data_IF_506963564353
#
_entry.id   IF_506963564353
#
_cell.length_a   1.000
_cell.length_b   1.000
_cell.length_c   1.000
_cell.angle_alpha   90.00
_cell.angle_beta   90.00
_cell.angle_gamma   90.00
#
_symmetry.space_group_name_H-M   'P 1'
#
loop_
_entity.id
_entity.type
_entity.pdbx_description
1 polymer ?
2 branched ?
3 non-polymer ?
4 non-polymer ?
5 non-polymer ?
6 non-polymer ?
7 non-polymer ?
8 non-polymer ?
9 non-polymer ?
10 water ?
#
# COMPACT_ATOMS: atom_id res chain seq x y z
N UNK A 1 18.86 -3.99 3.62
CA UNK A 1 17.78 -3.04 3.92
C UNK A 1 16.43 -3.73 3.70
N UNK A 2 15.43 -3.33 4.49
CA UNK A 2 14.19 -4.10 4.57
C UNK A 2 12.96 -3.25 4.25
N UNK A 3 11.93 -3.95 3.75
CA UNK A 3 10.64 -3.36 3.42
C UNK A 3 9.76 -3.48 4.66
N UNK A 4 9.40 -2.35 5.24
CA UNK A 4 8.80 -2.30 6.57
C UNK A 4 7.48 -1.52 6.48
N UNK A 5 6.39 -2.26 6.30
CA UNK A 5 5.10 -1.63 5.99
C UNK A 5 4.59 -0.78 7.15
N UNK A 6 4.14 0.44 6.82
CA UNK A 6 3.51 1.31 7.80
C UNK A 6 4.44 2.32 8.43
N UNK A 7 5.76 2.15 8.27
CA UNK A 7 6.73 3.11 8.79
C UNK A 7 6.75 4.35 7.92
N UNK A 8 7.39 5.40 8.42
CA UNK A 8 7.60 6.60 7.62
C UNK A 8 8.80 6.34 6.72
N UNK A 9 8.56 6.22 5.42
CA UNK A 9 9.63 5.95 4.47
C UNK A 9 10.20 7.25 3.93
N UNK A 10 11.52 7.30 3.86
CA UNK A 10 12.23 8.48 3.38
C UNK A 10 13.16 8.06 2.25
N UNK A 11 13.46 9.03 1.38
CA UNK A 11 14.32 8.79 0.22
C UNK A 11 15.79 8.97 0.61
N UNK A 12 16.69 8.88 -0.38
CA UNK A 12 18.12 8.99 -0.11
C UNK A 12 18.51 10.37 0.40
N UNK A 13 17.68 11.38 0.15
CA UNK A 13 17.93 12.72 0.68
C UNK A 13 17.35 12.91 2.07
N UNK A 14 16.71 11.89 2.62
CA UNK A 14 16.10 11.98 3.93
C UNK A 14 14.72 12.59 3.95
N UNK A 15 14.07 12.74 2.80
CA UNK A 15 12.78 13.39 2.73
C UNK A 15 11.67 12.35 2.63
N UNK A 16 10.53 12.67 3.22
CA UNK A 16 9.38 11.76 3.18
C UNK A 16 9.04 11.39 1.73
N UNK A 17 8.90 10.09 1.47
CA UNK A 17 8.52 9.64 0.12
C UNK A 17 7.05 9.98 -0.13
N UNK A 18 6.78 10.61 -1.27
CA UNK A 18 5.45 11.05 -1.65
C UNK A 18 5.09 10.42 -3.00
N UNK A 19 4.57 9.19 -2.95
CA UNK A 19 4.26 8.43 -4.15
C UNK A 19 3.07 7.51 -3.89
N UNK A 20 1.94 8.11 -3.54
CA UNK A 20 0.72 7.37 -3.22
C UNK A 20 0.04 6.91 -4.51
N UNK A 21 -0.77 5.86 -4.41
CA UNK A 21 -1.39 5.34 -5.62
C UNK A 21 -0.40 4.75 -6.60
N UNK A 22 0.58 3.99 -6.09
CA UNK A 22 1.77 3.58 -6.83
C UNK A 22 1.52 2.98 -8.20
N UNK A 23 2.37 3.37 -9.13
CA UNK A 23 2.60 2.59 -10.35
C UNK A 23 4.08 2.32 -10.47
N UNK A 24 4.41 1.08 -10.84
CA UNK A 24 5.79 0.62 -10.94
C UNK A 24 6.09 0.28 -12.40
N UNK A 25 7.32 0.59 -12.81
CA UNK A 25 7.86 0.20 -14.11
C UNK A 25 9.29 -0.26 -13.89
N UNK A 26 9.66 -1.39 -14.48
CA UNK A 26 11.05 -1.85 -14.43
C UNK A 26 11.73 -1.56 -15.76
N UNK A 27 12.90 -0.92 -15.69
CA UNK A 27 13.75 -0.71 -16.87
C UNK A 27 15.14 -1.22 -16.51
N UNK A 28 15.64 -2.18 -17.27
CA UNK A 28 16.83 -2.86 -16.83
C UNK A 28 16.54 -3.62 -15.55
N UNK A 29 17.34 -3.37 -14.51
CA UNK A 29 17.03 -3.84 -13.17
C UNK A 29 16.70 -2.69 -12.23
N UNK A 30 16.30 -1.55 -12.78
CA UNK A 30 15.92 -0.38 -11.99
C UNK A 30 14.41 -0.34 -11.87
N UNK A 31 13.92 -0.13 -10.66
CA UNK A 31 12.49 0.04 -10.44
C UNK A 31 12.18 1.53 -10.39
N UNK A 32 11.21 1.94 -11.19
CA UNK A 32 10.69 3.30 -11.20
C UNK A 32 9.34 3.29 -10.50
N UNK A 33 9.20 4.12 -9.47
CA UNK A 33 7.97 4.21 -8.69
C UNK A 33 7.38 5.59 -8.97
N UNK A 34 6.23 5.60 -9.64
CA UNK A 34 5.46 6.81 -9.88
C UNK A 34 4.33 6.88 -8.86
N UNK A 35 4.03 8.08 -8.39
CA UNK A 35 2.91 8.19 -7.49
C UNK A 35 2.44 9.62 -7.34
N UNK A 36 1.41 9.78 -6.52
CA UNK A 36 0.85 11.09 -6.20
C UNK A 36 1.67 11.77 -5.12
N UNK A 37 2.08 13.02 -5.37
CA UNK A 37 2.75 13.81 -4.34
C UNK A 37 1.68 14.44 -3.46
N UNK A 38 1.65 14.06 -2.18
CA UNK A 38 0.68 14.60 -1.23
C UNK A 38 1.35 15.36 -0.09
N UNK A 39 2.54 15.90 -0.35
CA UNK A 39 3.24 16.67 0.67
C UNK A 39 2.43 17.87 1.12
N UNK A 40 1.53 18.36 0.29
CA UNK A 40 0.66 19.49 0.61
C UNK A 40 -0.61 19.08 1.35
N UNK A 41 -0.75 17.80 1.71
CA UNK A 41 -1.89 17.32 2.50
C UNK A 41 -3.21 17.59 1.80
N UNK A 42 -3.24 17.39 0.49
CA UNK A 42 -4.43 17.68 -0.28
C UNK A 42 -4.62 16.60 -1.33
N UNK A 43 -5.88 16.34 -1.66
CA UNK A 43 -6.22 15.45 -2.76
C UNK A 43 -6.06 16.10 -4.12
N UNK A 44 -5.86 17.42 -4.17
CA UNK A 44 -5.70 18.12 -5.44
C UNK A 44 -4.27 17.96 -5.96
N UNK A 45 -4.10 18.23 -7.26
CA UNK A 45 -2.89 17.82 -7.95
C UNK A 45 -1.71 18.71 -7.61
N UNK A 46 -0.62 18.10 -7.15
CA UNK A 46 0.67 18.76 -7.00
C UNK A 46 1.71 18.24 -7.98
N UNK A 47 1.85 16.92 -8.09
CA UNK A 47 2.79 16.34 -9.04
C UNK A 47 2.59 14.83 -9.08
N UNK A 48 3.05 14.23 -10.17
CA UNK A 48 3.37 12.81 -10.20
C UNK A 48 4.87 12.70 -9.97
N UNK A 49 5.24 12.11 -8.83
CA UNK A 49 6.64 11.92 -8.47
C UNK A 49 7.24 10.74 -9.22
N UNK A 50 8.57 10.66 -9.16
CA UNK A 50 9.32 9.57 -9.80
C UNK A 50 10.51 9.24 -8.91
N UNK A 51 10.54 8.03 -8.36
CA UNK A 51 11.64 7.54 -7.55
C UNK A 51 12.22 6.29 -8.19
N UNK A 52 13.52 6.06 -7.98
CA UNK A 52 14.19 4.88 -8.51
C UNK A 52 14.88 4.10 -7.39
N UNK A 53 15.00 2.79 -7.61
CA UNK A 53 15.73 1.96 -6.66
C UNK A 53 16.21 0.71 -7.39
N UNK A 54 17.26 0.10 -6.84
CA UNK A 54 17.72 -1.20 -7.30
C UNK A 54 17.17 -2.34 -6.46
N UNK A 55 16.62 -2.05 -5.28
CA UNK A 55 16.35 -3.10 -4.31
C UNK A 55 14.98 -2.98 -3.67
N UNK A 56 14.13 -2.06 -4.14
CA UNK A 56 12.79 -1.81 -3.61
C UNK A 56 12.79 -1.24 -2.19
N UNK A 57 13.93 -0.76 -1.70
CA UNK A 57 14.02 -0.22 -0.34
C UNK A 57 14.63 1.18 -0.33
N UNK A 58 15.72 1.37 -1.06
CA UNK A 58 16.52 2.59 -1.02
C UNK A 58 16.16 3.42 -2.26
N UNK A 59 15.29 4.39 -2.08
CA UNK A 59 14.67 5.14 -3.19
C UNK A 59 15.33 6.49 -3.35
N UNK A 60 15.71 6.81 -4.59
CA UNK A 60 16.25 8.12 -4.93
C UNK A 60 15.17 8.92 -5.66
N UNK A 61 14.86 10.11 -5.16
CA UNK A 61 13.89 10.94 -5.83
C UNK A 61 14.50 11.58 -7.08
N UNK A 62 13.83 11.41 -8.21
CA UNK A 62 14.21 12.05 -9.46
C UNK A 62 13.32 13.26 -9.69
N UNK A 63 13.51 13.92 -10.84
CA UNK A 63 12.60 14.97 -11.26
C UNK A 63 11.18 14.42 -11.28
N UNK A 64 10.22 15.26 -10.94
CA UNK A 64 8.82 14.85 -11.07
C UNK A 64 8.52 14.46 -12.51
N UNK A 65 7.72 13.39 -12.65
CA UNK A 65 7.32 12.91 -13.96
C UNK A 65 6.22 13.76 -14.59
N UNK A 66 5.33 14.35 -13.80
CA UNK A 66 4.27 15.18 -14.34
C UNK A 66 4.02 16.34 -13.39
N UNK A 67 3.91 17.53 -13.97
CA UNK A 67 3.66 18.76 -13.23
C UNK A 67 2.32 19.34 -13.67
N UNK A 68 1.67 20.12 -12.81
CA UNK A 68 0.36 20.68 -13.17
C UNK A 68 0.49 21.70 -14.28
N UNK A 69 -0.62 21.88 -15.00
CA UNK A 69 -0.73 22.89 -16.05
C UNK A 69 -2.00 23.68 -15.78
N UNK A 70 -1.83 24.97 -15.52
CA UNK A 70 -2.99 25.82 -15.23
C UNK A 70 -3.92 25.88 -16.45
N UNK A 71 -5.22 25.95 -16.16
CA UNK A 71 -6.19 26.08 -17.23
C UNK A 71 -6.43 24.82 -18.01
N UNK A 72 -6.06 23.67 -17.44
CA UNK A 72 -6.29 22.37 -18.04
C UNK A 72 -6.90 21.47 -16.98
N UNK A 73 -7.21 20.24 -17.40
CA UNK A 73 -7.74 19.26 -16.46
C UNK A 73 -6.68 18.71 -15.52
N UNK A 74 -5.40 19.06 -15.72
CA UNK A 74 -4.38 18.74 -14.73
C UNK A 74 -3.88 20.00 -14.05
N UNK A 75 -4.76 20.97 -13.83
CA UNK A 75 -4.46 22.13 -13.01
C UNK A 75 -4.36 21.72 -11.55
N UNK A 76 -3.90 22.66 -10.72
CA UNK A 76 -3.79 22.42 -9.28
C UNK A 76 -5.15 22.41 -8.59
N UNK A 77 -6.22 22.75 -9.30
CA UNK A 77 -7.57 22.64 -8.77
C UNK A 77 -8.21 21.31 -9.10
N UNK A 78 -7.52 20.46 -9.85
CA UNK A 78 -8.05 19.19 -10.31
C UNK A 78 -7.39 18.05 -9.55
N UNK A 79 -7.76 16.82 -9.91
CA UNK A 79 -7.29 15.61 -9.24
C UNK A 79 -6.57 14.74 -10.25
N UNK A 80 -5.39 14.26 -9.87
CA UNK A 80 -4.62 13.28 -10.64
C UNK A 80 -4.28 12.15 -9.69
N UNK A 81 -4.78 10.95 -9.98
CA UNK A 81 -4.61 9.83 -9.06
C UNK A 81 -4.12 8.57 -9.78
N UNK A 82 -3.42 7.74 -9.04
CA UNK A 82 -3.07 6.38 -9.48
C UNK A 82 -2.34 6.34 -10.82
N UNK A 83 -1.23 7.05 -10.97
CA UNK A 83 -0.50 7.02 -12.23
C UNK A 83 0.05 5.63 -12.50
N UNK A 84 0.15 5.28 -13.77
CA UNK A 84 0.72 4.02 -14.22
C UNK A 84 1.49 4.29 -15.49
N UNK A 85 2.62 3.61 -15.67
CA UNK A 85 3.46 3.82 -16.86
C UNK A 85 3.82 2.49 -17.47
N UNK A 86 3.66 2.38 -18.79
CA UNK A 86 4.17 1.24 -19.54
C UNK A 86 4.98 1.73 -20.73
N UNK A 87 5.90 0.90 -21.19
CA UNK A 87 6.75 1.23 -22.33
C UNK A 87 6.15 0.67 -23.61
N UNK A 88 6.02 1.52 -24.62
CA UNK A 88 5.53 1.15 -25.94
C UNK A 88 6.74 0.88 -26.83
N UNK A 89 6.94 -0.39 -27.19
CA UNK A 89 8.09 -0.78 -28.00
C UNK A 89 8.00 -0.22 -29.41
N UNK A 90 6.81 -0.23 -30.01
CA UNK A 90 6.64 0.26 -31.37
C UNK A 90 7.12 1.70 -31.52
N UNK A 91 6.79 2.55 -30.55
CA UNK A 91 7.11 3.97 -30.62
C UNK A 91 8.32 4.36 -29.79
N UNK A 92 8.95 3.43 -29.08
CA UNK A 92 10.03 3.73 -28.15
C UNK A 92 9.63 4.86 -27.20
N UNK A 93 8.47 4.72 -26.58
CA UNK A 93 7.86 5.79 -25.83
C UNK A 93 7.27 5.23 -24.53
N UNK A 94 7.48 5.96 -23.44
CA UNK A 94 6.82 5.66 -22.17
C UNK A 94 5.50 6.40 -22.14
N UNK A 95 4.43 5.69 -21.77
CA UNK A 95 3.09 6.25 -21.78
C UNK A 95 2.51 6.14 -20.37
N UNK A 96 2.17 7.29 -19.80
CA UNK A 96 1.57 7.37 -18.47
C UNK A 96 0.07 7.54 -18.60
N UNK A 97 -0.69 6.74 -17.85
CA UNK A 97 -2.12 6.91 -17.69
C UNK A 97 -2.40 7.26 -16.23
N UNK A 98 -3.48 8.01 -15.99
CA UNK A 98 -3.89 8.32 -14.63
C UNK A 98 -5.37 8.61 -14.59
N UNK A 99 -5.93 8.54 -13.39
CA UNK A 99 -7.30 8.98 -13.15
C UNK A 99 -7.29 10.50 -13.12
N UNK A 100 -8.06 11.10 -14.02
CA UNK A 100 -8.14 12.55 -14.18
C UNK A 100 -9.52 12.99 -13.73
N UNK A 101 -9.60 13.90 -12.76
CA UNK A 101 -10.91 14.23 -12.23
C UNK A 101 -10.98 15.68 -11.73
N UNK A 102 -12.20 16.08 -11.40
CA UNK A 102 -12.45 17.32 -10.67
C UNK A 102 -12.44 17.02 -9.17
N UNK A 103 -12.46 18.10 -8.38
CA UNK A 103 -12.30 17.95 -6.93
C UNK A 103 -13.42 17.14 -6.27
N UNK A 104 -14.61 17.08 -6.89
CA UNK A 104 -15.71 16.29 -6.36
C UNK A 104 -15.87 14.95 -7.09
N UNK A 105 -14.88 14.56 -7.90
CA UNK A 105 -14.91 13.30 -8.65
C UNK A 105 -16.09 13.21 -9.60
N UNK A 106 -16.57 14.36 -10.08
CA UNK A 106 -17.70 14.40 -10.98
C UNK A 106 -17.37 14.28 -12.46
N UNK A 107 -16.09 14.33 -12.82
CA UNK A 107 -15.69 14.31 -14.22
C UNK A 107 -15.31 12.92 -14.73
N UNK A 108 -14.69 12.09 -13.88
CA UNK A 108 -14.46 10.67 -14.15
C UNK A 108 -13.85 10.43 -15.53
N UNK A 109 -12.62 10.90 -15.69
CA UNK A 109 -11.86 10.72 -16.92
C UNK A 109 -10.56 10.00 -16.65
N UNK A 110 -9.91 9.58 -17.74
CA UNK A 110 -8.49 9.22 -17.73
C UNK A 110 -7.71 10.37 -18.33
N UNK A 111 -6.44 10.46 -17.96
CA UNK A 111 -5.52 11.34 -18.65
C UNK A 111 -4.32 10.56 -19.13
N UNK A 112 -3.64 11.06 -20.18
CA UNK A 112 -2.51 10.37 -20.78
C UNK A 112 -1.37 11.37 -20.97
N UNK A 113 -0.13 10.92 -20.75
CA UNK A 113 1.05 11.73 -20.98
C UNK A 113 2.16 10.83 -21.51
N UNK A 114 3.12 11.42 -22.24
CA UNK A 114 4.17 10.65 -22.90
C UNK A 114 5.57 11.19 -22.59
N UNK A 115 6.57 10.31 -22.70
CA UNK A 115 7.95 10.71 -22.55
C UNK A 115 8.83 9.71 -23.27
N UNK A 116 10.07 10.14 -23.58
CA UNK A 116 11.04 9.25 -24.19
C UNK A 116 12.00 8.63 -23.18
N UNK A 117 11.96 9.03 -21.93
CA UNK A 117 12.74 8.45 -20.86
C UNK A 117 11.82 8.14 -19.69
N UNK A 118 12.21 7.20 -18.82
CA UNK A 118 11.24 6.71 -17.81
C UNK A 118 10.74 7.74 -16.82
N UNK A 119 11.58 8.62 -16.29
CA UNK A 119 11.07 9.66 -15.41
C UNK A 119 10.64 10.92 -16.17
N UNK A 120 10.78 10.92 -17.49
CA UNK A 120 10.33 12.03 -18.29
C UNK A 120 11.23 13.23 -18.11
N UNK A 121 10.66 14.42 -17.86
CA UNK A 121 9.24 14.66 -17.57
C UNK A 121 8.32 14.40 -18.75
N UNK A 122 7.07 14.13 -18.41
CA UNK A 122 6.07 13.70 -19.39
C UNK A 122 5.28 14.90 -19.90
N UNK A 123 4.78 14.76 -21.14
CA UNK A 123 3.97 15.76 -21.79
C UNK A 123 2.52 15.27 -21.82
N UNK A 124 1.65 16.02 -21.15
CA UNK A 124 0.22 15.70 -21.10
C UNK A 124 -0.42 15.92 -22.47
N UNK A 125 -1.19 14.93 -22.92
CA UNK A 125 -1.86 15.03 -24.22
C UNK A 125 -3.38 15.15 -24.13
N UNK A 126 -3.96 15.09 -22.93
CA UNK A 126 -5.37 15.35 -22.76
C UNK A 126 -6.04 14.29 -21.91
N UNK A 127 -7.27 14.61 -21.51
CA UNK A 127 -8.12 13.73 -20.72
C UNK A 127 -9.37 13.39 -21.51
N UNK A 128 -9.98 12.23 -21.19
CA UNK A 128 -11.16 11.77 -21.91
C UNK A 128 -11.88 10.68 -21.10
N UNK A 129 -13.14 10.46 -21.47
CA UNK A 129 -13.91 9.35 -20.93
C UNK A 129 -13.73 8.14 -21.84
N UNK A 130 -13.24 7.00 -21.34
CA UNK A 130 -13.09 5.81 -22.19
C UNK A 130 -14.42 5.35 -22.78
N UNK A 131 -14.48 5.32 -24.11
CA UNK A 131 -15.71 4.95 -24.81
C UNK A 131 -16.90 5.79 -24.37
N UNK A 132 -16.63 7.02 -23.89
CA UNK A 132 -17.66 7.92 -23.45
C UNK A 132 -18.19 7.67 -22.06
N UNK A 133 -17.66 6.68 -21.34
CA UNK A 133 -18.17 6.30 -20.03
C UNK A 133 -17.20 6.69 -18.92
N UNK A 134 -17.70 6.66 -17.69
CA UNK A 134 -16.89 7.06 -16.54
C UNK A 134 -15.66 6.18 -16.40
N UNK A 135 -14.58 6.79 -15.95
CA UNK A 135 -13.44 6.06 -15.41
C UNK A 135 -12.96 6.81 -14.18
N UNK A 136 -12.92 6.13 -13.03
CA UNK A 136 -12.35 6.71 -11.82
C UNK A 136 -11.09 5.94 -11.45
N UNK A 137 -11.09 5.13 -10.39
CA UNK A 137 -9.90 4.31 -10.14
C UNK A 137 -9.59 3.48 -11.38
N UNK A 138 -8.31 3.42 -11.71
CA UNK A 138 -7.89 2.69 -12.91
C UNK A 138 -6.51 2.07 -12.69
N UNK A 139 -6.18 1.16 -13.58
CA UNK A 139 -4.82 0.69 -13.79
C UNK A 139 -4.64 0.36 -15.24
N UNK A 140 -3.39 0.12 -15.63
CA UNK A 140 -3.08 -0.35 -16.96
C UNK A 140 -2.31 -1.65 -16.84
N UNK A 141 -2.68 -2.62 -17.67
CA UNK A 141 -2.04 -3.93 -17.69
C UNK A 141 -1.51 -4.18 -19.09
N UNK A 142 -0.24 -4.60 -19.18
CA UNK A 142 0.42 -4.91 -20.44
C UNK A 142 0.61 -6.42 -20.49
N UNK A 143 -0.02 -7.06 -21.47
CA UNK A 143 0.04 -8.51 -21.65
C UNK A 143 1.40 -8.92 -22.22
N UNK A 144 1.65 -10.23 -22.21
CA UNK A 144 2.91 -10.77 -22.66
C UNK A 144 2.82 -11.46 -24.02
N UNK A 145 1.80 -11.13 -24.81
CA UNK A 145 1.76 -11.56 -26.20
C UNK A 145 2.83 -10.81 -26.98
N UNK A 146 3.09 -11.27 -28.21
CA UNK A 146 4.12 -10.62 -29.02
C UNK A 146 3.80 -9.15 -29.24
N UNK A 147 2.52 -8.82 -29.36
CA UNK A 147 2.08 -7.45 -29.59
C UNK A 147 2.13 -6.59 -28.33
N UNK A 148 2.36 -7.17 -27.16
CA UNK A 148 2.31 -6.45 -25.89
C UNK A 148 1.03 -5.62 -25.79
N UNK A 149 -0.10 -6.29 -26.02
CA UNK A 149 -1.39 -5.63 -25.98
C UNK A 149 -1.67 -5.13 -24.57
N UNK A 150 -2.15 -3.89 -24.46
CA UNK A 150 -2.39 -3.27 -23.17
C UNK A 150 -3.88 -2.99 -22.98
N UNK A 151 -4.26 -2.82 -21.72
CA UNK A 151 -5.66 -2.76 -21.30
C UNK A 151 -5.81 -1.76 -20.17
N UNK A 152 -6.94 -1.03 -20.21
CA UNK A 152 -7.35 -0.19 -19.09
C UNK A 152 -8.28 -1.01 -18.21
N UNK A 153 -8.02 -0.99 -16.91
CA UNK A 153 -8.87 -1.61 -15.90
C UNK A 153 -9.48 -0.46 -15.11
N UNK A 154 -10.81 -0.40 -15.03
CA UNK A 154 -11.36 0.85 -14.50
C UNK A 154 -12.75 0.71 -13.89
N UNK A 155 -12.96 1.43 -12.79
CA UNK A 155 -14.27 1.57 -12.15
C UNK A 155 -15.09 2.55 -12.99
N UNK A 156 -16.24 2.10 -13.49
CA UNK A 156 -17.08 2.90 -14.38
C UNK A 156 -18.48 3.03 -13.79
N UNK A 157 -19.32 3.84 -14.47
CA UNK A 157 -20.73 4.05 -14.09
C UNK A 157 -20.90 4.35 -12.61
N UNK A 158 -20.30 5.47 -12.20
CA UNK A 158 -20.34 5.90 -10.80
C UNK A 158 -19.90 4.78 -9.87
N UNK A 159 -18.83 4.10 -10.28
CA UNK A 159 -18.14 3.04 -9.54
C UNK A 159 -18.90 1.73 -9.47
N UNK A 160 -20.08 1.63 -10.08
CA UNK A 160 -20.87 0.41 -9.93
C UNK A 160 -20.37 -0.72 -10.81
N UNK A 161 -19.83 -0.43 -11.98
CA UNK A 161 -19.53 -1.45 -12.99
C UNK A 161 -18.05 -1.42 -13.32
N UNK A 162 -17.38 -2.56 -13.16
CA UNK A 162 -15.95 -2.64 -13.34
C UNK A 162 -15.63 -3.13 -14.74
N UNK A 163 -14.81 -2.35 -15.47
CA UNK A 163 -14.58 -2.60 -16.88
C UNK A 163 -13.12 -2.90 -17.16
N UNK A 164 -12.90 -3.76 -18.14
CA UNK A 164 -11.59 -3.99 -18.74
C UNK A 164 -11.76 -3.73 -20.24
N UNK A 165 -10.91 -2.87 -20.79
CA UNK A 165 -11.00 -2.53 -22.21
C UNK A 165 -9.60 -2.44 -22.80
N UNK A 166 -9.51 -2.75 -24.09
CA UNK A 166 -8.24 -2.82 -24.78
C UNK A 166 -7.81 -1.46 -25.31
N UNK A 167 -6.51 -1.18 -25.20
CA UNK A 167 -5.91 0.04 -25.74
C UNK A 167 -5.46 -0.18 -27.18
N UNK A 168 -5.34 0.93 -27.91
CA UNK A 168 -4.79 0.86 -29.27
C UNK A 168 -3.28 0.61 -29.23
N UNK A 169 -2.67 0.54 -30.42
CA UNK A 169 -1.27 0.15 -30.52
C UNK A 169 -0.31 1.24 -30.04
N UNK A 170 -0.78 2.47 -29.90
CA UNK A 170 0.05 3.51 -29.30
C UNK A 170 -0.12 3.60 -27.80
N UNK A 171 -1.07 2.85 -27.23
CA UNK A 171 -1.47 3.02 -25.83
C UNK A 171 -2.02 4.42 -25.59
N UNK A 172 -2.70 5.01 -26.59
CA UNK A 172 -3.24 6.35 -26.44
C UNK A 172 -4.75 6.38 -26.21
N UNK A 173 -5.47 5.34 -26.61
CA UNK A 173 -6.92 5.39 -26.55
C UNK A 173 -7.45 4.02 -26.18
N UNK A 174 -8.62 4.02 -25.58
CA UNK A 174 -9.39 2.81 -25.28
C UNK A 174 -10.31 2.59 -26.47
N UNK A 175 -10.20 1.44 -27.14
CA UNK A 175 -10.96 1.26 -28.36
C UNK A 175 -11.95 0.10 -28.39
N UNK A 176 -11.90 -0.84 -27.45
CA UNK A 176 -12.89 -1.90 -27.43
C UNK A 176 -13.08 -2.39 -26.00
N UNK A 177 -14.34 -2.59 -25.61
CA UNK A 177 -14.60 -3.21 -24.32
C UNK A 177 -14.31 -4.68 -24.41
N UNK A 178 -13.77 -5.24 -23.33
CA UNK A 178 -13.36 -6.64 -23.26
C UNK A 178 -14.18 -7.41 -22.23
N UNK A 179 -14.36 -6.84 -21.05
CA UNK A 179 -15.25 -7.45 -20.08
C UNK A 179 -15.80 -6.38 -19.14
N UNK A 180 -16.94 -6.68 -18.54
CA UNK A 180 -17.53 -5.82 -17.53
C UNK A 180 -18.07 -6.69 -16.42
N UNK A 181 -17.89 -6.25 -15.18
CA UNK A 181 -18.52 -6.86 -14.01
C UNK A 181 -19.54 -5.85 -13.50
N UNK A 182 -20.81 -6.05 -13.90
CA UNK A 182 -21.86 -5.13 -13.53
C UNK A 182 -22.22 -5.29 -12.05
N UNK A 183 -22.35 -4.15 -11.36
CA UNK A 183 -22.69 -4.14 -9.96
C UNK A 183 -21.60 -4.57 -9.02
N UNK A 184 -20.36 -4.71 -9.51
CA UNK A 184 -19.28 -5.25 -8.70
C UNK A 184 -18.69 -4.25 -7.69
N UNK A 185 -18.93 -2.95 -7.87
CA UNK A 185 -18.39 -1.90 -6.99
C UNK A 185 -16.93 -2.15 -6.63
N UNK A 186 -16.12 -2.38 -7.66
CA UNK A 186 -14.69 -2.60 -7.47
C UNK A 186 -13.91 -1.34 -7.80
N UNK A 187 -12.85 -1.10 -7.04
CA UNK A 187 -11.91 -0.03 -7.39
C UNK A 187 -10.49 -0.50 -7.07
N UNK A 188 -9.54 0.42 -7.15
CA UNK A 188 -8.12 0.16 -6.92
C UNK A 188 -7.64 -1.13 -7.60
N UNK A 189 -7.86 -1.31 -8.90
CA UNK A 189 -7.50 -2.57 -9.55
C UNK A 189 -6.02 -2.70 -9.89
N UNK A 190 -5.60 -3.96 -10.03
CA UNK A 190 -4.36 -4.30 -10.71
C UNK A 190 -4.49 -5.72 -11.22
N UNK A 191 -3.73 -6.05 -12.26
CA UNK A 191 -3.67 -7.42 -12.75
C UNK A 191 -2.22 -7.91 -12.77
N UNK A 192 -2.01 -9.11 -12.26
CA UNK A 192 -0.77 -9.87 -12.48
C UNK A 192 -1.13 -11.11 -13.28
N UNK A 193 -0.36 -11.38 -14.33
CA UNK A 193 -0.50 -12.63 -15.07
C UNK A 193 0.46 -13.63 -14.44
N UNK A 194 -0.07 -14.77 -14.02
CA UNK A 194 0.71 -15.76 -13.29
C UNK A 194 0.32 -17.12 -13.82
N UNK A 195 1.32 -17.88 -14.29
CA UNK A 195 1.08 -19.23 -14.78
C UNK A 195 0.03 -19.24 -15.90
N UNK A 196 0.07 -18.22 -16.75
CA UNK A 196 -0.81 -18.14 -17.90
C UNK A 196 -2.19 -17.58 -17.62
N UNK A 197 -2.50 -17.32 -16.36
CA UNK A 197 -3.82 -16.90 -15.94
C UNK A 197 -3.77 -15.44 -15.48
N UNK A 198 -4.84 -14.69 -15.76
CA UNK A 198 -4.91 -13.30 -15.32
C UNK A 198 -5.54 -13.25 -13.93
N UNK A 199 -4.85 -12.58 -13.02
CA UNK A 199 -5.35 -12.38 -11.66
C UNK A 199 -5.62 -10.90 -11.43
N UNK A 200 -6.90 -10.56 -11.22
CA UNK A 200 -7.30 -9.20 -10.88
C UNK A 200 -7.37 -9.07 -9.37
N UNK A 201 -6.71 -8.04 -8.84
CA UNK A 201 -6.80 -7.66 -7.43
C UNK A 201 -7.50 -6.32 -7.36
N UNK A 202 -8.45 -6.18 -6.43
CA UNK A 202 -9.22 -4.95 -6.35
C UNK A 202 -9.79 -4.80 -4.94
N UNK A 203 -10.11 -3.56 -4.60
CA UNK A 203 -10.88 -3.27 -3.40
C UNK A 203 -12.34 -3.08 -3.75
N UNK A 204 -13.17 -3.07 -2.72
CA UNK A 204 -14.52 -2.55 -2.90
C UNK A 204 -14.50 -1.03 -2.68
N UNK A 205 -15.67 -0.42 -2.65
CA UNK A 205 -15.79 1.04 -2.67
C UNK A 205 -16.24 1.52 -1.30
N UNK A 206 -15.28 2.00 -0.50
CA UNK A 206 -15.56 2.60 0.80
C UNK A 206 -14.80 3.91 0.98
N UNK A 207 -14.62 4.66 -0.10
CA UNK A 207 -13.88 5.92 0.02
C UNK A 207 -12.46 5.66 0.48
N UNK A 208 -11.96 6.54 1.37
CA UNK A 208 -10.61 6.38 1.87
C UNK A 208 -10.48 5.25 2.89
N UNK A 209 -11.58 4.72 3.42
CA UNK A 209 -11.49 3.67 4.44
C UNK A 209 -11.09 2.34 3.81
N UNK A 210 -10.27 1.54 4.48
CA UNK A 210 -9.85 0.26 3.90
C UNK A 210 -10.95 -0.77 4.01
N UNK A 211 -10.90 -1.76 3.11
CA UNK A 211 -11.88 -2.83 3.14
C UNK A 211 -11.18 -4.09 2.66
N UNK A 212 -11.82 -5.26 2.80
CA UNK A 212 -11.15 -6.50 2.37
C UNK A 212 -10.95 -6.58 0.87
N UNK A 213 -9.70 -6.55 0.40
CA UNK A 213 -9.44 -6.58 -1.02
C UNK A 213 -9.54 -8.02 -1.53
N UNK A 214 -9.86 -8.16 -2.81
CA UNK A 214 -10.27 -9.44 -3.38
C UNK A 214 -9.46 -9.77 -4.61
N UNK A 215 -9.40 -11.06 -4.92
CA UNK A 215 -8.82 -11.53 -6.17
C UNK A 215 -9.85 -12.28 -6.99
N UNK A 216 -9.66 -12.23 -8.30
CA UNK A 216 -10.46 -12.90 -9.29
C UNK A 216 -9.49 -13.40 -10.35
N UNK A 217 -9.86 -14.49 -11.05
CA UNK A 217 -8.98 -14.95 -12.12
C UNK A 217 -9.79 -15.38 -13.34
N UNK A 218 -9.10 -15.37 -14.48
CA UNK A 218 -9.70 -15.78 -15.74
C UNK A 218 -8.59 -16.19 -16.71
N UNK A 219 -8.96 -17.06 -17.65
CA UNK A 219 -8.01 -17.48 -18.68
C UNK A 219 -7.97 -16.51 -19.86
N UNK A 220 -8.95 -15.62 -19.95
CA UNK A 220 -9.03 -14.58 -20.95
C UNK A 220 -9.46 -13.32 -20.23
N UNK A 221 -8.93 -12.17 -20.66
CA UNK A 221 -9.41 -10.92 -20.08
C UNK A 221 -10.88 -10.68 -20.36
N UNK A 222 -11.46 -11.37 -21.34
CA UNK A 222 -12.88 -11.28 -21.59
C UNK A 222 -13.71 -12.06 -20.59
N UNK A 223 -13.09 -12.79 -19.66
CA UNK A 223 -13.81 -13.62 -18.74
C UNK A 223 -14.12 -14.96 -19.36
N UNK A 224 -14.90 -15.80 -18.67
CA UNK A 224 -15.55 -15.53 -17.38
C UNK A 224 -14.56 -15.44 -16.23
N UNK A 225 -14.84 -14.54 -15.29
CA UNK A 225 -14.00 -14.34 -14.12
C UNK A 225 -14.57 -15.12 -12.95
N UNK A 226 -13.67 -15.65 -12.11
CA UNK A 226 -14.12 -16.30 -10.89
C UNK A 226 -14.75 -15.27 -9.95
N UNK A 227 -15.52 -15.79 -8.99
CA UNK A 227 -16.11 -14.95 -7.96
C UNK A 227 -15.06 -14.54 -6.95
N UNK A 228 -15.29 -13.39 -6.31
CA UNK A 228 -14.28 -12.79 -5.44
C UNK A 228 -13.86 -13.72 -4.31
N UNK A 229 -12.57 -13.64 -3.95
CA UNK A 229 -12.03 -14.29 -2.77
C UNK A 229 -11.08 -13.32 -2.08
N UNK A 230 -10.92 -13.48 -0.77
CA UNK A 230 -10.04 -12.58 0.00
C UNK A 230 -8.57 -12.85 -0.29
N UNK A 231 -7.78 -11.76 -0.28
CA UNK A 231 -6.31 -11.87 -0.28
C UNK A 231 -5.71 -11.81 1.13
N UNK A 232 -6.50 -11.44 2.14
CA UNK A 232 -6.03 -11.32 3.51
C UNK A 232 -7.21 -11.63 4.41
N UNK A 233 -6.96 -11.90 5.71
CA UNK A 233 -8.10 -12.15 6.60
C UNK A 233 -9.04 -10.95 6.58
N UNK A 234 -10.33 -11.22 6.37
CA UNK A 234 -11.27 -10.13 6.10
C UNK A 234 -11.35 -9.11 7.22
N UNK A 235 -11.24 -9.53 8.49
CA UNK A 235 -11.38 -8.56 9.57
C UNK A 235 -10.30 -7.49 9.53
N UNK A 236 -9.13 -7.80 8.97
CA UNK A 236 -8.02 -6.87 8.97
C UNK A 236 -8.13 -5.78 7.92
N UNK A 237 -9.11 -5.85 7.01
CA UNK A 237 -9.26 -4.82 5.97
C UNK A 237 -7.98 -4.68 5.14
N UNK A 238 -7.51 -5.82 4.62
CA UNK A 238 -6.25 -5.90 3.87
C UNK A 238 -5.08 -5.40 4.72
N UNK A 239 -5.06 -5.80 5.98
CA UNK A 239 -4.04 -5.33 6.92
C UNK A 239 -3.97 -3.82 6.91
N UNK A 240 -5.16 -3.20 6.87
CA UNK A 240 -5.33 -1.75 6.80
C UNK A 240 -4.58 -1.16 5.61
N UNK A 241 -5.10 -1.46 4.42
CA UNK A 241 -4.52 -0.89 3.21
C UNK A 241 -5.53 -1.00 2.08
N UNK A 242 -5.15 -0.41 0.94
CA UNK A 242 -5.91 -0.51 -0.30
C UNK A 242 -4.94 -0.75 -1.43
N UNK A 243 -5.26 -1.68 -2.30
CA UNK A 243 -4.40 -2.04 -3.44
C UNK A 243 -3.96 -0.80 -4.20
N UNK A 244 -2.72 -0.85 -4.67
CA UNK A 244 -2.22 0.18 -5.57
C UNK A 244 -1.53 -0.45 -6.78
N UNK A 245 -0.64 -1.40 -6.55
CA UNK A 245 0.08 -2.03 -7.65
C UNK A 245 0.47 -3.44 -7.25
N UNK A 246 0.38 -4.37 -8.20
CA UNK A 246 0.67 -5.78 -7.97
C UNK A 246 1.80 -6.17 -8.91
N UNK A 247 3.00 -6.34 -8.35
CA UNK A 247 4.23 -6.46 -9.12
C UNK A 247 4.66 -7.91 -9.17
N UNK A 248 4.86 -8.50 -10.34
CA UNK A 248 5.34 -9.89 -10.39
C UNK A 248 6.73 -9.99 -9.79
N UNK A 249 7.01 -11.14 -9.16
CA UNK A 249 8.32 -11.38 -8.56
C UNK A 249 8.58 -12.88 -8.60
N UNK A 250 9.37 -13.32 -9.57
CA UNK A 250 9.61 -14.76 -9.71
C UNK A 250 8.31 -15.50 -9.86
N UNK A 251 8.16 -16.57 -9.08
CA UNK A 251 6.92 -17.34 -9.12
C UNK A 251 5.81 -16.72 -8.28
N UNK A 252 6.04 -15.56 -7.67
CA UNK A 252 5.03 -14.92 -6.84
C UNK A 252 4.84 -13.48 -7.27
N UNK A 253 4.53 -12.60 -6.33
CA UNK A 253 4.31 -11.19 -6.65
C UNK A 253 4.50 -10.40 -5.38
N UNK A 254 4.39 -9.08 -5.51
CA UNK A 254 4.42 -8.15 -4.38
C UNK A 254 3.12 -7.34 -4.40
N UNK A 255 2.43 -7.33 -3.27
CA UNK A 255 1.28 -6.47 -3.07
C UNK A 255 1.79 -5.10 -2.62
N UNK A 256 1.45 -4.06 -3.35
CA UNK A 256 1.78 -2.69 -2.95
C UNK A 256 0.48 -1.94 -2.74
N UNK A 257 0.25 -1.51 -1.51
CA UNK A 257 -0.96 -0.79 -1.16
C UNK A 257 -0.65 0.52 -0.46
N UNK A 258 -1.69 1.33 -0.31
CA UNK A 258 -1.64 2.57 0.46
C UNK A 258 -2.40 2.41 1.75
N UNK A 259 -1.87 2.97 2.84
CA UNK A 259 -2.66 3.20 4.05
C UNK A 259 -3.02 4.67 4.05
N UNK A 260 -4.23 4.98 3.60
CA UNK A 260 -4.63 6.36 3.46
C UNK A 260 -4.93 6.97 4.83
N UNK A 261 -4.47 8.21 5.01
CA UNK A 261 -4.73 8.99 6.22
C UNK A 261 -5.48 10.24 5.79
N UNK A 262 -6.81 10.15 5.64
CA UNK A 262 -7.54 11.25 5.00
C UNK A 262 -7.45 12.58 5.73
N UNK A 263 -7.27 12.59 7.04
CA UNK A 263 -7.13 13.85 7.75
C UNK A 263 -5.76 14.48 7.59
N UNK A 264 -4.79 13.75 7.04
CA UNK A 264 -3.43 14.23 6.87
C UNK A 264 -2.79 13.45 5.74
N UNK A 265 -3.21 13.77 4.51
CA UNK A 265 -3.00 12.84 3.41
C UNK A 265 -1.52 12.58 3.12
N UNK A 266 -0.65 13.57 3.36
CA UNK A 266 0.76 13.35 3.07
C UNK A 266 1.42 12.37 3.99
N UNK A 267 0.80 12.09 5.14
CA UNK A 267 1.29 11.06 6.06
C UNK A 267 0.70 9.68 5.79
N UNK A 268 -0.05 9.52 4.70
CA UNK A 268 -0.45 8.19 4.25
C UNK A 268 0.78 7.33 4.02
N UNK A 269 0.71 6.07 4.45
CA UNK A 269 1.88 5.20 4.46
C UNK A 269 1.77 4.13 3.38
N UNK A 270 2.77 3.28 3.30
CA UNK A 270 2.91 2.31 2.21
C UNK A 270 2.94 0.91 2.80
N UNK A 271 2.04 0.06 2.31
CA UNK A 271 1.86 -1.27 2.85
C UNK A 271 2.24 -2.22 1.73
N UNK A 272 3.46 -2.75 1.82
CA UNK A 272 4.02 -3.64 0.79
C UNK A 272 4.31 -4.99 1.42
N UNK A 273 3.76 -6.05 0.84
CA UNK A 273 3.92 -7.40 1.38
C UNK A 273 4.15 -8.37 0.24
N UNK A 274 4.82 -9.49 0.51
CA UNK A 274 4.82 -10.57 -0.49
C UNK A 274 3.40 -11.04 -0.77
N UNK A 275 3.13 -11.34 -2.04
CA UNK A 275 1.87 -11.90 -2.48
C UNK A 275 2.23 -13.32 -2.93
N UNK A 276 2.00 -14.27 -2.03
CA UNK A 276 2.38 -15.66 -2.21
C UNK A 276 1.35 -16.35 -3.10
N UNK A 277 1.83 -17.03 -4.15
CA UNK A 277 0.99 -17.82 -5.04
C UNK A 277 1.14 -19.32 -4.83
N UNK A 278 1.75 -19.75 -3.72
CA UNK A 278 1.99 -21.19 -3.55
C UNK A 278 0.70 -22.00 -3.46
N UNK A 279 -0.43 -21.38 -3.12
CA UNK A 279 -1.72 -22.07 -3.10
C UNK A 279 -2.40 -22.05 -4.46
N UNK A 280 -1.78 -21.44 -5.45
CA UNK A 280 -2.39 -21.28 -6.75
C UNK A 280 -3.08 -19.96 -6.94
N UNK A 281 -3.23 -19.18 -5.88
CA UNK A 281 -3.91 -17.91 -5.93
C UNK A 281 -3.16 -16.95 -5.02
N UNK A 282 -3.32 -15.64 -5.21
CA UNK A 282 -2.54 -14.67 -4.42
C UNK A 282 -3.05 -14.56 -2.99
N UNK A 283 -2.13 -14.64 -2.03
CA UNK A 283 -2.43 -14.43 -0.62
C UNK A 283 -1.36 -13.56 0.00
N UNK A 284 -1.75 -12.48 0.67
CA UNK A 284 -0.76 -11.63 1.34
C UNK A 284 -0.06 -12.43 2.43
N UNK A 285 1.28 -12.34 2.45
CA UNK A 285 2.09 -12.78 3.59
C UNK A 285 2.25 -11.57 4.50
N UNK A 286 1.70 -11.66 5.71
CA UNK A 286 1.80 -10.54 6.66
C UNK A 286 3.19 -10.54 7.28
N UNK A 287 4.12 -9.92 6.57
CA UNK A 287 5.54 -9.89 6.93
C UNK A 287 5.88 -8.48 7.37
N UNK A 288 6.10 -8.29 8.68
CA UNK A 288 6.41 -6.96 9.19
C UNK A 288 7.69 -6.41 8.59
N UNK A 289 8.65 -7.29 8.31
CA UNK A 289 9.99 -6.92 7.87
C UNK A 289 10.42 -7.97 6.85
N UNK A 290 10.70 -7.56 5.62
CA UNK A 290 11.08 -8.52 4.59
C UNK A 290 11.93 -7.84 3.52
N UNK A 291 12.56 -8.65 2.67
CA UNK A 291 13.42 -8.13 1.62
C UNK A 291 13.24 -8.92 0.33
N UNK A 292 13.76 -8.37 -0.77
CA UNK A 292 13.68 -8.96 -2.09
C UNK A 292 15.07 -9.25 -2.61
N UNK A 293 15.23 -10.40 -3.25
CA UNK A 293 16.40 -10.72 -4.06
C UNK A 293 15.94 -10.57 -5.51
N UNK A 294 16.31 -9.44 -6.12
CA UNK A 294 15.79 -9.12 -7.45
C UNK A 294 16.30 -10.12 -8.48
N UNK A 295 17.60 -10.43 -8.45
CA UNK A 295 18.16 -11.31 -9.46
C UNK A 295 17.56 -12.72 -9.36
N UNK A 296 17.32 -13.20 -8.15
CA UNK A 296 16.74 -14.53 -7.97
C UNK A 296 15.22 -14.54 -8.11
N UNK A 297 14.57 -13.38 -8.09
CA UNK A 297 13.12 -13.36 -8.08
C UNK A 297 12.47 -13.92 -6.83
N UNK A 298 13.10 -13.76 -5.67
CA UNK A 298 12.59 -14.32 -4.43
C UNK A 298 12.42 -13.21 -3.40
N UNK A 299 11.70 -13.56 -2.33
CA UNK A 299 11.58 -12.70 -1.17
C UNK A 299 11.98 -13.48 0.06
N UNK A 300 12.39 -12.76 1.10
CA UNK A 300 12.77 -13.35 2.38
C UNK A 300 12.09 -12.59 3.50
N UNK A 301 11.43 -13.33 4.37
CA UNK A 301 10.75 -12.77 5.54
C UNK A 301 11.68 -12.84 6.73
N UNK A 302 11.91 -11.69 7.39
CA UNK A 302 12.75 -11.66 8.57
C UNK A 302 12.09 -12.42 9.71
N UNK A 303 12.91 -13.16 10.45
CA UNK A 303 12.46 -13.88 11.64
C UNK A 303 12.62 -12.98 12.86
N UNK A 304 11.68 -13.08 13.78
CA UNK A 304 11.73 -12.30 15.00
C UNK A 304 11.36 -13.14 16.20
N UNK A 305 11.47 -12.53 17.37
CA UNK A 305 11.10 -13.17 18.62
C UNK A 305 9.87 -12.48 19.19
N UNK A 306 8.85 -13.25 19.51
CA UNK A 306 7.60 -12.72 20.05
C UNK A 306 7.63 -12.67 21.57
N UNK A 307 7.02 -11.62 22.11
CA UNK A 307 6.83 -11.48 23.55
C UNK A 307 5.39 -11.06 23.78
N UNK A 308 4.65 -11.83 24.56
CA UNK A 308 3.25 -11.50 24.83
C UNK A 308 3.17 -10.38 25.84
N UNK A 309 2.33 -9.38 25.56
CA UNK A 309 2.20 -8.25 26.49
C UNK A 309 1.68 -8.70 27.85
N UNK A 310 0.75 -9.67 27.86
CA UNK A 310 0.14 -10.17 29.08
C UNK A 310 1.13 -10.90 29.98
N UNK A 311 2.29 -11.28 29.46
CA UNK A 311 3.35 -11.87 30.27
C UNK A 311 4.28 -10.82 30.87
N UNK A 312 4.10 -9.54 30.50
CA UNK A 312 4.88 -8.48 31.08
C UNK A 312 4.37 -8.06 32.44
N UNK A 313 5.05 -7.06 33.01
CA UNK A 313 4.70 -6.55 34.33
C UNK A 313 3.82 -5.31 34.17
N UNK A 314 2.58 -5.40 34.61
CA UNK A 314 1.68 -4.26 34.55
C UNK A 314 1.97 -3.30 35.68
N UNK A 315 1.78 -2.02 35.40
CA UNK A 315 1.83 -0.99 36.43
C UNK A 315 0.59 -0.12 36.35
N UNK A 316 0.19 0.41 37.50
CA UNK A 316 -0.93 1.32 37.48
C UNK A 316 -2.22 0.61 37.13
N UNK A 317 -3.03 1.24 36.28
CA UNK A 317 -4.42 0.83 36.06
C UNK A 317 -4.61 -0.05 34.83
N UNK A 318 -3.54 -0.60 34.27
CA UNK A 318 -3.72 -1.47 33.11
C UNK A 318 -4.32 -2.82 33.52
N UNK A 319 -4.95 -3.48 32.56
CA UNK A 319 -5.72 -4.70 32.83
C UNK A 319 -5.34 -5.79 31.85
N UNK A 320 -5.83 -7.00 32.11
CA UNK A 320 -5.71 -8.13 31.18
C UNK A 320 -7.04 -8.30 30.46
N UNK A 321 -7.01 -8.24 29.14
CA UNK A 321 -8.17 -8.48 28.28
C UNK A 321 -8.08 -9.88 27.71
N UNK A 322 -9.23 -10.53 27.54
CA UNK A 322 -9.31 -11.81 26.87
C UNK A 322 -10.05 -11.65 25.55
N UNK A 323 -9.54 -12.30 24.52
CA UNK A 323 -10.19 -12.25 23.22
C UNK A 323 -9.60 -13.22 22.23
N UNK A 324 -10.45 -13.77 21.36
CA UNK A 324 -9.99 -14.77 20.41
C UNK A 324 -9.11 -14.17 19.34
N UNK A 325 -9.13 -12.85 19.16
CA UNK A 325 -8.32 -12.24 18.14
C UNK A 325 -6.89 -11.98 18.55
N UNK A 326 -6.56 -12.26 19.80
CA UNK A 326 -5.24 -11.99 20.36
C UNK A 326 -4.40 -13.24 20.35
N UNK A 327 -3.10 -13.07 20.08
CA UNK A 327 -2.13 -14.10 20.40
C UNK A 327 -2.20 -14.49 21.86
N UNK A 328 -2.22 -15.79 22.13
CA UNK A 328 -2.38 -16.25 23.50
C UNK A 328 -3.76 -16.02 24.08
N UNK A 329 -4.70 -15.52 23.29
CA UNK A 329 -6.03 -15.20 23.78
C UNK A 329 -6.10 -14.02 24.73
N UNK A 330 -5.01 -13.28 24.91
CA UNK A 330 -4.97 -12.21 25.89
C UNK A 330 -4.21 -11.01 25.35
N UNK A 331 -4.52 -9.85 25.93
CA UNK A 331 -3.85 -8.60 25.61
C UNK A 331 -3.87 -7.76 26.87
N UNK A 332 -3.14 -6.64 26.85
CA UNK A 332 -3.14 -5.70 27.96
C UNK A 332 -3.98 -4.51 27.56
N UNK A 333 -4.98 -4.19 28.38
CA UNK A 333 -5.89 -3.09 28.15
C UNK A 333 -5.68 -1.97 29.14
N UNK A 334 -6.46 -0.90 28.96
CA UNK A 334 -6.34 0.30 29.80
C UNK A 334 -4.89 0.75 29.93
N UNK A 335 -4.18 0.75 28.80
CA UNK A 335 -2.83 1.27 28.73
C UNK A 335 -2.89 2.77 28.46
N UNK A 336 -1.89 3.48 28.98
CA UNK A 336 -1.97 4.92 29.01
C UNK A 336 -2.95 5.33 30.09
N UNK A 337 -3.09 6.64 30.26
CA UNK A 337 -3.99 7.19 31.28
C UNK A 337 -3.75 6.51 32.63
N UNK A 338 -2.48 6.35 32.99
CA UNK A 338 -2.10 5.77 34.26
C UNK A 338 -1.81 4.28 34.26
N UNK A 339 -1.91 3.60 33.13
CA UNK A 339 -1.62 2.18 33.05
C UNK A 339 -0.43 1.91 32.14
N UNK A 340 0.45 1.03 32.59
CA UNK A 340 1.64 0.68 31.81
C UNK A 340 1.81 -0.83 31.77
N UNK A 341 2.64 -1.29 30.84
CA UNK A 341 3.14 -2.66 30.86
C UNK A 341 4.61 -2.64 30.46
N UNK A 342 5.41 -3.45 31.13
CA UNK A 342 6.83 -3.55 30.88
C UNK A 342 7.16 -4.96 30.43
N UNK A 343 7.77 -5.08 29.26
CA UNK A 343 8.21 -6.37 28.74
C UNK A 343 9.70 -6.48 29.02
N UNK A 344 10.08 -7.52 29.76
CA UNK A 344 11.44 -7.69 30.25
C UNK A 344 12.13 -8.84 29.51
N UNK A 345 13.44 -8.92 29.71
CA UNK A 345 14.24 -10.02 29.18
C UNK A 345 14.15 -10.10 27.65
N UNK A 346 14.14 -8.95 27.00
CA UNK A 346 14.16 -8.90 25.54
C UNK A 346 15.62 -8.95 25.12
N UNK A 347 16.04 -10.10 24.59
CA UNK A 347 17.44 -10.28 24.25
C UNK A 347 17.70 -9.72 22.86
N UNK A 348 18.86 -9.11 22.67
CA UNK A 348 19.17 -8.48 21.39
C UNK A 348 20.67 -8.37 21.24
N UNK A 349 21.13 -8.35 19.98
CA UNK A 349 22.50 -7.94 19.71
C UNK A 349 22.67 -6.43 19.71
N UNK A 350 21.59 -5.67 19.93
CA UNK A 350 21.70 -4.25 20.12
C UNK A 350 21.67 -3.46 18.83
N UNK A 351 21.73 -2.15 18.99
CA UNK A 351 21.60 -1.27 17.85
C UNK A 351 20.15 -1.11 17.46
N UNK A 352 19.96 -0.59 16.24
CA UNK A 352 18.62 -0.34 15.73
C UNK A 352 17.96 -1.65 15.32
N UNK A 353 16.78 -1.91 15.87
CA UNK A 353 16.01 -3.10 15.54
C UNK A 353 14.56 -2.73 15.32
N UNK A 354 13.97 -3.25 14.26
CA UNK A 354 12.55 -3.13 14.06
C UNK A 354 11.82 -3.96 15.10
N UNK A 355 10.83 -3.34 15.75
CA UNK A 355 9.96 -4.01 16.70
C UNK A 355 8.54 -3.76 16.24
N UNK A 356 7.80 -4.84 15.97
CA UNK A 356 6.40 -4.72 15.56
C UNK A 356 5.49 -4.79 16.78
N UNK A 357 4.63 -3.78 16.94
CA UNK A 357 3.66 -3.76 18.03
C UNK A 357 2.34 -4.28 17.47
N UNK A 358 1.84 -5.38 18.04
CA UNK A 358 0.57 -5.98 17.65
C UNK A 358 -0.48 -5.50 18.64
N UNK A 359 -1.52 -4.84 18.13
CA UNK A 359 -2.48 -4.18 18.99
C UNK A 359 -3.87 -4.21 18.35
N UNK A 360 -4.88 -3.96 19.18
CA UNK A 360 -6.24 -3.74 18.71
C UNK A 360 -6.67 -2.33 19.12
N UNK A 361 -7.39 -1.66 18.23
CA UNK A 361 -7.90 -0.32 18.49
C UNK A 361 -9.29 -0.23 17.85
N UNK A 362 -10.33 -0.35 18.67
CA UNK A 362 -11.69 -0.33 18.17
C UNK A 362 -12.24 1.04 17.81
N UNK A 363 -11.51 2.11 18.12
CA UNK A 363 -11.97 3.43 17.72
C UNK A 363 -11.83 3.61 16.20
N UNK A 364 -12.49 4.62 15.68
CA UNK A 364 -12.38 4.94 14.26
C UNK A 364 -11.21 5.88 13.97
N UNK A 365 -10.53 6.33 15.02
CA UNK A 365 -9.45 7.29 14.95
C UNK A 365 -8.20 6.65 15.56
N UNK A 366 -7.05 7.25 15.27
CA UNK A 366 -5.79 6.71 15.76
C UNK A 366 -5.68 6.88 17.26
N UNK A 367 -5.05 5.91 17.90
CA UNK A 367 -4.49 6.07 19.23
C UNK A 367 -2.97 6.17 19.06
N UNK A 368 -2.26 6.13 20.18
CA UNK A 368 -0.80 6.06 20.13
C UNK A 368 -0.33 5.56 21.49
N UNK A 369 0.93 5.17 21.56
CA UNK A 369 1.50 4.63 22.79
C UNK A 369 2.92 5.16 22.97
N UNK A 370 3.24 5.53 24.21
CA UNK A 370 4.62 5.89 24.50
C UNK A 370 5.44 4.64 24.73
N UNK A 371 6.72 4.70 24.33
CA UNK A 371 7.62 3.57 24.43
C UNK A 371 8.95 4.07 24.98
N UNK A 372 9.44 3.44 26.04
CA UNK A 372 10.75 3.71 26.60
C UNK A 372 11.54 2.42 26.64
N UNK A 373 12.77 2.45 26.12
CA UNK A 373 13.63 1.28 26.12
C UNK A 373 14.70 1.48 27.20
N UNK A 374 14.77 0.55 28.16
CA UNK A 374 15.78 0.61 29.22
C UNK A 374 15.79 1.95 29.95
N UNK A 375 14.61 2.53 30.12
CA UNK A 375 14.51 3.80 30.81
C UNK A 375 14.96 5.01 30.04
N UNK A 376 15.23 4.87 28.73
CA UNK A 376 15.59 6.00 27.93
C UNK A 376 14.42 6.94 27.70
N UNK A 377 14.70 8.09 27.11
CA UNK A 377 13.61 9.02 26.81
C UNK A 377 12.55 8.39 25.93
N UNK A 378 11.31 8.80 26.15
CA UNK A 378 10.15 8.20 25.52
C UNK A 378 10.06 8.61 24.04
N UNK A 379 9.57 7.69 23.21
CA UNK A 379 9.09 7.97 21.86
C UNK A 379 7.60 7.67 21.81
N UNK A 380 6.94 8.21 20.79
CA UNK A 380 5.50 8.04 20.61
C UNK A 380 5.23 7.26 19.33
N UNK A 381 4.43 6.19 19.42
CA UNK A 381 4.14 5.32 18.28
C UNK A 381 2.66 5.42 17.93
N UNK A 382 2.36 5.74 16.68
CA UNK A 382 0.99 5.81 16.22
C UNK A 382 0.36 4.42 16.17
N UNK A 383 -0.91 4.33 16.53
CA UNK A 383 -1.66 3.07 16.49
C UNK A 383 -2.96 3.31 15.74
N UNK A 384 -2.98 3.08 14.43
CA UNK A 384 -4.20 3.29 13.64
C UNK A 384 -5.36 2.47 14.18
N UNK A 385 -6.57 2.92 13.84
CA UNK A 385 -7.76 2.10 14.05
C UNK A 385 -7.54 0.72 13.43
N UNK A 386 -7.89 -0.33 14.17
CA UNK A 386 -7.57 -1.66 13.68
C UNK A 386 -8.75 -2.39 13.06
N UNK A 387 -9.95 -1.83 13.21
CA UNK A 387 -11.15 -2.49 12.74
C UNK A 387 -11.97 -3.15 13.82
N UNK A 388 -11.47 -3.21 15.04
CA UNK A 388 -12.25 -3.78 16.13
C UNK A 388 -11.43 -4.02 17.38
N UNK A 389 -12.11 -4.11 18.51
CA UNK A 389 -11.43 -4.42 19.75
C UNK A 389 -10.84 -5.81 19.78
N UNK A 390 -11.29 -6.69 18.88
CA UNK A 390 -10.79 -8.06 18.79
C UNK A 390 -10.08 -8.28 17.46
N UNK A 391 -9.66 -7.22 16.79
CA UNK A 391 -8.96 -7.29 15.51
C UNK A 391 -7.58 -6.68 15.68
N UNK A 392 -6.54 -7.50 15.53
CA UNK A 392 -5.16 -7.07 15.76
C UNK A 392 -4.48 -6.77 14.42
N UNK A 393 -3.82 -5.62 14.35
CA UNK A 393 -2.85 -5.31 13.30
C UNK A 393 -1.54 -4.92 13.96
N UNK A 394 -0.49 -4.70 13.16
CA UNK A 394 0.80 -4.33 13.73
C UNK A 394 1.36 -3.08 13.06
N UNK A 395 2.11 -2.31 13.85
CA UNK A 395 2.88 -1.18 13.34
C UNK A 395 4.34 -1.32 13.75
N UNK A 396 5.27 -0.84 12.93
CA UNK A 396 6.70 -1.02 13.22
C UNK A 396 7.32 0.19 13.88
N UNK A 397 8.23 -0.06 14.83
CA UNK A 397 9.00 1.02 15.43
C UNK A 397 10.46 0.58 15.48
N UNK A 398 11.34 1.45 15.00
CA UNK A 398 12.76 1.12 14.92
C UNK A 398 13.44 1.60 16.19
N UNK A 399 13.63 0.69 17.14
CA UNK A 399 14.12 1.03 18.47
C UNK A 399 15.61 0.74 18.59
N UNK A 400 16.29 1.56 19.38
CA UNK A 400 17.70 1.33 19.68
C UNK A 400 17.78 0.46 20.94
N UNK A 401 18.21 -0.78 20.76
CA UNK A 401 18.28 -1.73 21.86
C UNK A 401 19.73 -1.86 22.32
N UNK A 402 19.89 -2.37 23.55
CA UNK A 402 21.21 -2.67 24.07
C UNK A 402 21.60 -4.08 23.68
N UNK A 403 22.90 -4.30 23.53
CA UNK A 403 23.44 -5.64 23.39
C UNK A 403 23.30 -6.38 24.71
N UNK A 404 22.45 -7.41 24.75
CA UNK A 404 22.14 -8.12 25.96
C UNK A 404 20.65 -8.10 26.25
N UNK A 405 20.30 -7.94 27.51
CA UNK A 405 18.90 -7.93 27.91
C UNK A 405 18.35 -6.51 27.89
N UNK A 406 17.07 -6.42 27.55
CA UNK A 406 16.39 -5.14 27.40
C UNK A 406 15.03 -5.22 28.07
N UNK A 407 14.56 -4.06 28.51
CA UNK A 407 13.23 -3.88 29.06
C UNK A 407 12.57 -2.77 28.26
N UNK A 408 11.29 -2.96 27.92
CA UNK A 408 10.55 -1.97 27.14
C UNK A 408 9.26 -1.68 27.88
N UNK A 409 9.02 -0.41 28.21
CA UNK A 409 7.82 0.00 28.94
C UNK A 409 6.90 0.78 28.01
N UNK A 410 5.62 0.44 28.05
CA UNK A 410 4.60 1.03 27.20
C UNK A 410 3.58 1.79 28.05
N UNK A 411 3.24 3.00 27.60
CA UNK A 411 2.09 3.70 28.13
C UNK A 411 2.37 4.72 29.22
N UNK A 412 3.63 4.89 29.63
CA UNK A 412 3.94 5.86 30.66
C UNK A 412 3.70 7.29 30.19
N UNK A 413 3.18 8.12 31.10
CA UNK A 413 3.15 9.55 30.88
C UNK A 413 2.03 10.09 30.03
N UNK A 414 1.36 9.26 29.24
CA UNK A 414 0.35 9.76 28.32
C UNK A 414 -1.01 9.84 29.00
N UNK A 415 -1.72 10.94 28.74
CA UNK A 415 -3.04 11.13 29.34
C UNK A 415 -4.13 10.39 28.58
N UNK A 416 -3.91 10.08 27.31
CA UNK A 416 -4.88 9.36 26.50
C UNK A 416 -4.65 7.86 26.65
N UNK A 417 -5.72 7.10 26.38
CA UNK A 417 -5.60 5.65 26.33
C UNK A 417 -4.89 5.23 25.05
N UNK A 418 -3.87 4.38 25.20
CA UNK A 418 -3.22 3.73 24.09
C UNK A 418 -4.12 2.60 23.58
N UNK A 419 -3.70 2.00 22.47
CA UNK A 419 -4.38 0.80 22.02
C UNK A 419 -4.09 -0.36 22.96
N UNK A 420 -4.86 -1.44 22.80
CA UNK A 420 -4.67 -2.63 23.60
C UNK A 420 -3.53 -3.46 23.00
N UNK A 421 -2.54 -3.79 23.82
CA UNK A 421 -1.30 -4.39 23.31
C UNK A 421 -1.38 -5.91 23.43
N UNK A 422 -1.28 -6.59 22.30
CA UNK A 422 -1.36 -8.05 22.26
C UNK A 422 0.00 -8.67 22.50
N UNK A 423 0.99 -8.26 21.72
CA UNK A 423 2.34 -8.80 21.80
C UNK A 423 3.23 -7.85 21.01
N UNK A 424 4.54 -8.08 21.10
CA UNK A 424 5.51 -7.44 20.23
C UNK A 424 6.34 -8.53 19.58
N UNK A 425 6.89 -8.20 18.42
CA UNK A 425 7.87 -9.06 17.76
C UNK A 425 9.12 -8.23 17.54
N UNK A 426 10.24 -8.73 18.05
CA UNK A 426 11.52 -8.05 17.96
C UNK A 426 12.33 -8.71 16.86
N UNK A 427 12.67 -7.94 15.82
CA UNK A 427 13.42 -8.45 14.68
C UNK A 427 14.90 -8.11 14.74
X LIG B 1 -2.38 10.38 20.22
X LIG B 1 -2.45 11.63 19.35
X LIG B 1 -3.50 12.59 19.90
X LIG B 1 -4.85 11.88 20.10
X LIG B 1 -4.65 10.60 20.91
X LIG B 1 -5.90 9.76 21.00
X LIG B 1 -0.53 12.48 18.10
X LIG B 1 0.81 13.14 18.20
X LIG B 1 -1.15 12.27 19.26
X LIG B 1 -3.65 13.66 18.98
X LIG B 1 -5.75 12.70 20.83
X LIG B 1 -3.66 9.78 20.28
X LIG B 1 -5.66 8.57 21.74
X LIG B 1 -1.05 12.21 17.01
X LIG B 2 -6.87 13.09 20.01
X LIG B 2 -8.06 13.43 20.92
X LIG B 2 -9.21 14.08 20.12
X LIG B 2 -8.70 15.17 19.20
X LIG B 2 -7.56 14.64 18.36
X LIG B 2 -6.96 15.66 17.42
X LIG B 2 -8.29 11.92 22.85
X LIG B 2 -8.89 10.63 23.34
X LIG B 2 -8.55 12.23 21.58
X LIG B 2 -10.15 14.63 21.03
X LIG B 2 -9.76 15.60 18.34
X LIG B 2 -6.51 14.22 19.24
X LIG B 2 -6.48 15.05 16.22
X LIG B 2 -7.61 12.63 23.58
X LIG C 1 -10.99 6.54 -29.11
X LIG C 1 -11.28 7.65 -30.11
X LIG C 1 -12.79 7.86 -30.21
X LIG C 1 -13.49 6.55 -30.53
X LIG C 1 -13.08 5.49 -29.52
X LIG C 1 -13.64 4.11 -29.81
X LIG C 1 -9.66 9.46 -30.42
X LIG C 1 -9.06 10.70 -29.82
X LIG C 1 -10.61 8.88 -29.69
X LIG C 1 -13.06 8.84 -31.21
X LIG C 1 -14.91 6.69 -30.46
X LIG C 1 -11.65 5.35 -29.51
X LIG C 1 -13.26 3.66 -31.10
X LIG C 1 -9.31 9.01 -31.50
X LIG D 1 21.20 3.89 -2.17
X LIG D 1 22.52 3.18 -1.88
X LIG D 1 23.70 4.07 -2.26
X LIG D 1 23.57 4.57 -3.69
X LIG D 1 22.22 5.26 -3.87
X LIG D 1 21.95 5.76 -5.28
X LIG D 1 22.89 1.53 -0.10
X LIG D 1 22.93 1.30 1.38
X LIG D 1 22.60 2.78 -0.48
X LIG D 1 24.91 3.34 -2.12
X LIG D 1 24.61 5.49 -4.00
X LIG D 1 21.16 4.33 -3.54
X LIG D 1 22.10 4.72 -6.24
X LIG D 1 23.11 0.63 -0.90
X LIG E 1 -1.20 -11.65 23.66
X LIG F 1 -10.54 5.70 -2.89
X LIG F 1 -9.80 5.67 -4.22
X LIG F 1 -8.71 6.74 -4.18
X LIG F 1 -9.36 8.12 -4.00
X LIG F 1 -10.25 8.09 -2.73
X LIG F 1 -11.05 9.38 -2.57
X LIG F 1 -9.61 5.46 -1.82
X LIG F 1 -9.27 4.37 -4.40
X LIG F 1 -7.91 6.72 -5.37
X LIG F 1 -10.12 8.51 -5.16
X LIG F 1 -11.16 6.98 -2.75
X LIG F 1 -12.09 9.45 -3.54
X LIG G 1 -11.33 0.21 24.86
X LIG G 1 -10.10 -0.63 25.21
X LIG G 1 -9.73 -0.47 26.70
X LIG G 1 -9.54 1.01 27.05
X LIG G 1 -10.80 1.74 26.61
X LIG G 1 -10.74 3.24 26.79
X LIG G 1 -11.56 0.16 23.47
X LIG G 1 -10.37 -2.00 24.96
X LIG G 1 -8.52 -1.17 27.02
X LIG G 1 -8.41 1.58 26.33
X LIG G 1 -11.07 1.53 25.21
X LIG G 1 -12.05 3.82 26.67
X LIG H 1 -5.29 9.05 -29.75
X LIG H 1 -4.48 8.80 -30.72
X LIG H 1 -5.10 9.84 -28.84
X LIG H 1 -6.51 8.29 -29.84
X LIG I 1 0.96 -0.60 40.46
X LIG I 1 1.98 -0.87 39.73
X LIG I 1 0.04 0.15 40.17
X LIG I 1 0.99 -1.30 41.76
X LIG J 1 14.60 3.96 21.07
X LIG J 1 15.04 4.12 19.90
X LIG J 1 14.81 3.02 21.87
X LIG J 1 13.64 5.06 21.61
X LIG K 1 -7.14 -15.15 3.86
X LIG K 1 -6.60 -14.78 2.78
X LIG K 1 -6.59 -15.42 4.97
X LIG K 1 -8.71 -15.29 3.86
X LIG L 1 7.67 5.97 12.33
X LIG L 1 6.68 5.26 11.61
X LIG L 1 9.03 5.35 11.99
X LIG L 1 9.24 5.28 10.61
X LIG L 1 9.05 3.92 12.64
X LIG L 1 9.48 4.05 13.98
X LIG M 1 -15.34 9.26 -5.44
X LIG M 1 -16.62 9.40 -5.97
X LIG M 1 -15.06 7.76 -5.44
X LIG M 1 -14.43 7.33 -6.61
X LIG M 1 -14.31 7.47 -4.07
X LIG M 1 -13.57 6.28 -4.18
X LIG N 1 -21.45 -9.84 -15.30
X LIG N 1 -21.39 -8.45 -15.34
X LIG N 1 -21.27 -10.26 -13.83
X LIG N 1 -19.94 -10.17 -13.44
X LIG N 1 -21.83 -11.70 -13.75
X LIG N 1 -22.16 -11.94 -12.41
X LIG O 1 2.85 -10.44 -15.75
X LIG O 1 1.84 -9.63 -15.21
X LIG O 1 3.47 -9.69 -16.98
X LIG O 1 4.59 -10.36 -17.49
X LIG O 1 2.34 -9.59 -18.04
X LIG O 1 2.96 -9.01 -19.17
#
# INVERSE_FOLDING_TARGET
>A
NQIVSGAAWTDTAGNTIQAHGAGILQVGSTFYWFGEDKSHNSALFKAVSCYTSSDLVNWSRQNDALSPIAGTMISTSNVVERPKVIFNQKNSEYVMWFHSDSSNYGAAMVGVATAKTPCGPYTYKGSFKPLGADSRDESIFQDDDSAQTAYLLYASDNNQNFKISRLDANYYNVTAQVSVMNGATLEAPGIVKHNGEYFLIASHTSGWAPNPNKWFSASSLAGPWSAQQDIAPSATRTWYSQNAFDLPLGSNAIYMGDRWRPSLLGSSRYIWYPLDFSSGAPQIVHADVWSVNVQAGTYSVASGTSYEAENGQRGGSSTILSGSGFSGGKAVGYLGHGGTVTINNVQSNGGSHWVALYFANGDSTYRNVTVSVNGGPSVLVDQPDSGGGNVVISVPVKLNLNSGENSITFGSGQSNYAADLDKIIVY
>B hetero
1 NAG C1 C2 C3 C4 C5 C6 C7 C8 N2 O3 O4 O5 O6 O7
2 NAG C1 C2 C3 C4 C5 C6 C7 C8 N2 O3 O4 O5 O6 O7
>C hetero
1 NAG C1 C2 C3 C4 C5 C6 C7 C8 N2 O3 O4 O5 O6 O7
>D hetero
1 NAG C1 C2 C3 C4 C5 C6 C7 C8 N2 O3 O4 O5 O6 O7
>E hetero
1 CA CA
>F hetero
1 GLA C1 C2 C3 C4 C5 C6 O1 O2 O3 O4 O5 O6
>G hetero
1 GAL C1 C2 C3 C4 C5 C6 O1 O2 O3 O4 O5 O6
>H hetero
1 ACY C O OXT CH3
>I hetero
1 ACY C O OXT CH3
>J hetero
1 ACT C O OXT CH3
>K hetero
1 ACT C O OXT CH3
>L hetero
1 GOL C1 O1 C2 O2 C3 O3
>M hetero
1 GOL C1 O1 C2 O2 C3 O3
>N hetero
1 GOL C1 O1 C2 O2 C3 O3
>O hetero
1 GOL C1 O1 C2 O2 C3 O3
#
